data_IF_908641013470
#
_entry.id   IF_908641013470
#
_cell.length_a   1.000
_cell.length_b   1.000
_cell.length_c   1.000
_cell.angle_alpha   90.00
_cell.angle_beta   90.00
_cell.angle_gamma   90.00
#
_symmetry.space_group_name_H-M   'P 1'
#
loop_
_entity.id
_entity.type
_entity.pdbx_description
1 polymer ?
#
# COMPACT_ATOMS: atom_id res chain seq x y z
N UNK A 1 21.66 -21.04 50.42
CA UNK A 1 20.92 -19.85 50.77
C UNK A 1 20.50 -18.76 49.61
N UNK A 2 19.51 -18.67 48.39
CA UNK A 2 19.24 -17.66 48.00
C UNK A 2 19.58 -16.18 48.85
N UNK A 3 20.67 -15.24 48.37
CA UNK A 3 21.15 -14.19 48.93
C UNK A 3 20.10 -13.04 48.77
N UNK A 4 19.62 -12.32 49.59
CA UNK A 4 18.69 -11.73 49.28
C UNK A 4 19.37 -10.45 48.89
N UNK A 5 18.48 -9.89 47.90
CA UNK A 5 18.47 -8.51 46.80
C UNK A 5 19.27 -7.45 47.27
N UNK A 6 19.00 -7.19 48.51
CA UNK A 6 19.78 -6.15 49.63
C UNK A 6 21.31 -5.82 49.85
N UNK A 7 21.62 -7.16 49.68
CA UNK A 7 23.03 -7.38 49.20
C UNK A 7 23.67 -7.31 48.09
N UNK A 8 22.94 -7.48 47.11
CA UNK A 8 23.76 -6.86 46.37
C UNK A 8 24.65 -5.28 45.86
N UNK A 9 24.04 -4.64 46.49
CA UNK A 9 25.00 -3.46 46.81
C UNK A 9 26.15 -3.62 47.66
N UNK A 10 26.61 -4.92 48.29
CA UNK A 10 27.51 -4.80 48.85
C UNK A 10 28.84 -4.98 47.81
N UNK A 11 28.30 -5.79 46.95
CA UNK A 11 29.43 -6.18 46.02
C UNK A 11 29.96 -5.17 44.81
N UNK A 12 31.49 -4.73 45.28
CA UNK A 12 31.68 -3.89 44.09
C UNK A 12 31.70 -4.42 42.60
N UNK A 13 32.23 -5.56 41.94
CA UNK A 13 31.93 -5.96 40.79
C UNK A 13 30.62 -5.71 40.21
N UNK A 14 29.90 -6.12 40.98
CA UNK A 14 28.06 -6.53 40.33
C UNK A 14 27.12 -5.05 40.32
N UNK A 15 27.54 -4.20 41.60
CA UNK A 15 26.66 -3.19 41.82
C UNK A 15 26.38 -2.00 40.96
N UNK A 16 27.47 -2.06 39.77
CA UNK A 16 26.87 -0.95 39.09
C UNK A 16 26.21 -1.62 38.16
N UNK A 17 26.24 -3.17 37.54
CA UNK A 17 25.28 -3.71 36.70
C UNK A 17 23.57 -3.76 37.45
N UNK A 18 24.16 -3.96 38.73
CA UNK A 18 23.30 -4.38 38.95
C UNK A 18 22.29 -2.87 38.88
N UNK A 19 22.27 -1.69 39.12
CA UNK A 19 21.26 -0.92 39.69
C UNK A 19 20.94 -0.10 38.39
N UNK A 20 22.05 -0.58 37.18
CA UNK A 20 21.23 -0.24 35.87
C UNK A 20 20.59 -1.56 35.50
N UNK A 21 20.59 -2.45 35.76
CA UNK A 21 19.34 -3.18 35.41
C UNK A 21 18.11 -2.97 36.27
N UNK A 22 18.20 -2.65 37.35
CA UNK A 22 16.82 -2.71 38.38
C UNK A 22 16.53 -1.31 38.07
N UNK A 23 16.91 0.14 37.61
CA UNK A 23 16.27 0.76 36.86
C UNK A 23 15.84 0.87 35.45
N UNK A 24 16.44 -0.13 34.84
CA UNK A 24 16.08 -0.35 33.78
C UNK A 24 14.23 -1.00 33.88
N UNK A 25 14.27 -2.02 35.02
CA UNK A 25 13.25 -2.77 35.24
C UNK A 25 12.21 -2.14 35.66
N UNK A 26 12.68 -0.42 36.49
CA UNK A 26 11.60 0.25 37.51
C UNK A 26 10.90 1.14 36.04
N UNK A 27 11.68 1.45 35.17
CA UNK A 27 10.95 2.12 33.77
C UNK A 27 11.69 1.65 32.70
N UNK A 28 10.96 0.24 32.21
CA UNK A 28 11.48 -0.08 31.22
C UNK A 28 10.97 0.83 29.35
N UNK A 29 9.80 1.61 30.01
CA UNK A 29 9.35 2.04 28.77
C UNK A 29 10.14 3.33 28.80
N UNK A 30 10.35 4.25 29.51
CA UNK A 30 11.30 5.55 29.14
C UNK A 30 12.62 4.98 28.78
N UNK A 31 13.16 4.41 29.52
CA UNK A 31 14.27 3.93 28.95
C UNK A 31 14.42 3.88 27.57
N UNK A 32 13.68 3.06 27.05
CA UNK A 32 13.83 2.53 25.76
C UNK A 32 13.42 3.36 24.83
N UNK A 33 12.16 4.27 25.27
CA UNK A 33 11.99 5.88 24.51
C UNK A 33 13.23 6.71 24.43
N UNK A 34 14.07 6.92 25.96
CA UNK A 34 15.07 7.56 25.56
C UNK A 34 16.05 6.60 24.68
N UNK A 35 16.40 5.81 24.46
CA UNK A 35 17.33 4.63 24.27
C UNK A 35 17.20 5.15 22.81
N UNK A 36 15.79 4.61 22.14
CA UNK A 36 15.49 5.10 20.54
C UNK A 36 15.50 5.95 20.12
N UNK A 37 14.89 6.86 20.92
CA UNK A 37 15.31 8.63 20.78
C UNK A 37 16.96 9.25 20.30
N UNK A 38 17.56 8.92 21.32
CA UNK A 38 19.29 8.78 21.17
C UNK A 38 19.84 8.00 19.78
N UNK A 39 19.04 6.86 19.32
CA UNK A 39 19.31 6.20 18.64
C UNK A 39 18.74 6.95 17.05
N UNK A 40 18.03 7.11 17.11
CA UNK A 40 17.80 8.01 15.78
C UNK A 40 18.13 9.42 15.81
N UNK A 41 18.63 9.88 16.91
CA UNK A 41 19.05 11.68 16.75
C UNK A 41 20.51 11.81 16.21
N UNK A 42 21.38 10.36 16.91
CA UNK A 42 22.46 10.11 16.09
C UNK A 42 22.45 9.35 14.84
N UNK A 43 21.47 8.47 14.54
CA UNK A 43 21.41 8.27 13.11
C UNK A 43 20.83 9.37 11.80
N UNK A 44 19.97 10.33 12.53
CA UNK A 44 20.20 11.57 11.38
C UNK A 44 21.00 12.08 10.98
N UNK A 45 21.67 12.80 12.26
CA UNK A 45 22.94 13.63 11.98
C UNK A 45 23.87 12.97 11.76
N UNK A 46 24.22 11.55 11.57
CA UNK A 46 25.65 10.73 11.00
C UNK A 46 25.51 10.46 9.30
N UNK A 47 24.27 10.67 8.81
CA UNK A 47 22.88 10.56 7.78
C UNK A 47 22.37 11.47 7.29
N UNK A 48 23.02 12.93 7.61
CA UNK A 48 22.54 13.86 6.93
C UNK A 48 22.24 14.27 5.61
N UNK A 49 23.29 13.85 4.85
CA UNK A 49 23.14 13.80 3.22
C UNK A 49 22.06 12.97 2.69
N UNK A 50 21.67 11.86 3.34
CA UNK A 50 20.91 10.86 2.53
C UNK A 50 18.99 11.44 3.05
N UNK A 51 18.92 11.91 3.90
CA UNK A 51 17.47 12.99 4.39
C UNK A 51 17.43 13.75 3.62
N UNK A 52 18.54 14.33 3.04
CA UNK A 52 18.27 15.65 2.62
C UNK A 52 18.16 15.30 1.03
N UNK A 53 18.87 13.81 0.33
CA UNK A 53 19.11 14.17 -1.41
C UNK A 53 18.08 12.60 -1.80
N UNK A 54 17.30 12.00 -0.56
CA UNK A 54 17.26 10.61 -1.50
C UNK A 54 15.76 10.79 -2.05
N UNK A 55 14.90 12.14 -1.89
CA UNK A 55 14.01 12.78 -2.13
C UNK A 55 13.96 13.93 -3.02
N UNK A 56 12.92 14.19 -4.02
CA UNK A 56 12.69 15.48 -4.65
C UNK A 56 12.94 17.00 -3.58
N UNK A 57 12.73 16.36 -2.46
CA UNK A 57 12.99 17.77 -1.43
C UNK A 57 13.06 17.17 -0.04
N UNK A 58 13.96 17.82 0.71
CA UNK A 58 14.51 16.79 2.02
C UNK A 58 13.10 16.74 2.71
N UNK A 59 13.56 15.40 3.41
CA UNK A 59 12.84 14.57 4.55
C UNK A 59 12.35 15.82 5.65
N UNK A 60 11.38 16.07 6.15
CA UNK A 60 10.56 16.37 7.40
C UNK A 60 11.93 15.45 8.70
N UNK A 61 11.52 16.21 9.59
CA UNK A 61 12.06 15.54 10.91
C UNK A 61 11.35 14.53 11.25
N UNK A 62 9.84 14.66 11.22
CA UNK A 62 9.01 13.85 11.45
C UNK A 62 8.78 12.35 10.31
N UNK A 63 8.97 12.58 9.05
CA UNK A 63 9.48 11.94 7.60
C UNK A 63 11.05 10.83 8.05
N UNK A 64 12.01 11.66 8.49
CA UNK A 64 13.43 11.09 8.41
C UNK A 64 13.25 10.52 9.78
N UNK A 65 12.58 10.70 11.03
CA UNK A 65 12.31 9.67 12.11
C UNK A 65 11.38 8.61 12.09
N UNK A 66 10.70 8.58 11.05
CA UNK A 66 10.19 7.25 10.45
C UNK A 66 10.85 6.04 9.59
N UNK A 67 11.54 6.86 9.00
CA UNK A 67 12.46 6.00 7.78
C UNK A 67 13.62 6.16 8.84
N UNK A 68 14.18 6.17 10.06
CA UNK A 68 15.73 5.69 10.54
C UNK A 68 15.17 4.43 11.65
N UNK A 69 13.72 5.04 12.20
CA UNK A 69 13.41 3.95 13.34
C UNK A 69 13.26 2.18 12.99
N UNK A 70 14.31 1.82 14.32
CA UNK A 70 14.66 0.32 14.10
C UNK A 70 14.19 -0.79 14.51
N UNK A 71 12.40 -0.26 14.88
CA UNK A 71 11.57 -1.41 15.44
C UNK A 71 11.52 -2.06 14.26
N UNK A 72 10.61 -3.38 14.76
CA UNK A 72 10.51 -4.13 13.37
C UNK A 72 9.08 -4.29 12.93
N UNK A 73 8.52 -3.56 13.41
CA UNK A 73 7.19 -2.87 12.78
C UNK A 73 6.69 -1.89 13.18
N UNK A 74 6.51 -0.83 12.21
CA UNK A 74 6.08 0.25 12.53
C UNK A 74 4.78 0.88 12.05
N UNK A 75 3.90 1.47 12.74
CA UNK A 75 2.61 2.47 11.98
C UNK A 75 2.88 3.42 12.01
N UNK A 76 3.49 4.15 10.95
CA UNK A 76 2.73 5.63 10.63
C UNK A 76 1.61 6.34 10.26
N UNK A 77 1.36 7.10 11.61
CA UNK A 77 -0.01 7.88 10.94
C UNK A 77 0.31 9.33 10.10
N UNK A 78 -0.65 9.11 9.21
CA UNK A 78 -0.01 10.20 8.35
C UNK A 78 -1.12 10.26 6.90
N UNK A 79 -1.42 12.08 7.48
CA UNK A 79 -2.70 12.40 6.42
C UNK A 79 -2.33 12.50 5.01
N UNK A 80 -3.53 13.12 4.44
CA UNK A 80 -3.41 13.68 2.43
C UNK A 80 -2.19 14.16 2.83
N UNK A 81 -1.27 14.27 1.57
CA UNK A 81 -0.57 15.04 1.43
C UNK A 81 0.76 15.09 2.12
N UNK A 82 1.03 14.41 3.06
CA UNK A 82 2.35 14.41 4.02
C UNK A 82 3.23 13.27 3.53
N UNK A 83 3.49 12.85 2.07
CA UNK A 83 4.53 12.55 1.68
C UNK A 83 4.87 10.76 2.21
N UNK A 84 3.56 9.86 2.58
CA UNK A 84 3.38 8.75 2.49
C UNK A 84 4.58 7.43 1.91
N UNK A 85 4.33 7.98 0.63
CA UNK A 85 4.74 7.64 -0.95
C UNK A 85 6.47 7.68 -0.45
N UNK A 86 7.22 8.87 -0.66
CA UNK A 86 8.16 9.33 -0.16
C UNK A 86 8.75 8.69 1.08
N UNK A 87 8.17 8.51 2.27
CA UNK A 87 8.62 7.50 3.27
C UNK A 87 9.01 6.31 3.00
N UNK A 88 8.27 5.95 2.23
CA UNK A 88 8.03 4.41 1.72
C UNK A 88 9.33 4.02 1.26
N UNK A 89 9.67 4.86 -0.21
CA UNK A 89 10.63 4.72 -0.92
C UNK A 89 12.14 5.16 -0.01
N UNK A 90 12.10 6.01 0.78
CA UNK A 90 13.57 6.91 1.58
C UNK A 90 13.32 5.49 2.25
N UNK A 91 12.34 4.61 2.99
CA UNK A 91 12.48 3.67 3.95
C UNK A 91 13.39 2.30 3.49
N UNK A 92 12.67 2.09 2.33
CA UNK A 92 13.88 1.04 1.22
C UNK A 92 15.01 1.33 1.34
N UNK A 93 15.36 2.37 1.00
CA UNK A 93 16.36 3.14 0.28
C UNK A 93 17.29 3.09 1.60
N UNK A 94 16.77 3.73 2.86
CA UNK A 94 17.51 3.43 3.46
C UNK A 94 18.24 1.71 4.59
N UNK A 95 17.28 0.72 4.14
CA UNK A 95 17.32 -0.64 4.37
C UNK A 95 18.93 -0.91 3.78
N UNK A 96 18.51 -0.80 2.53
CA UNK A 96 19.38 -1.38 1.34
C UNK A 96 20.97 -0.37 1.89
N UNK A 97 21.02 1.27 2.14
CA UNK A 97 22.37 1.85 2.26
C UNK A 97 22.69 1.63 3.80
N UNK A 98 22.27 0.70 4.95
CA UNK A 98 22.21 0.44 6.08
C UNK A 98 22.80 -1.26 5.51
N UNK A 99 22.54 -1.78 5.01
CA UNK A 99 22.77 -3.14 4.24
C UNK A 99 21.71 -3.96 5.08
N UNK A 100 20.79 -4.11 5.92
CA UNK A 100 19.75 -4.77 6.34
C UNK A 100 18.96 -5.16 5.83
N UNK A 101 18.85 -5.54 4.50
CA UNK A 101 17.90 -5.49 3.30
C UNK A 101 18.56 -5.65 2.08
N UNK A 102 18.91 -6.97 1.36
CA UNK A 102 18.90 -6.81 0.09
C UNK A 102 17.65 -6.42 -1.27
N UNK A 103 17.63 -5.77 -2.07
CA UNK A 103 16.79 -5.29 -2.98
C UNK A 103 15.83 -6.28 -2.87
N UNK A 104 16.16 -7.69 -3.59
CA UNK A 104 14.90 -8.90 -3.84
C UNK A 104 14.43 -8.86 -2.43
N UNK A 105 14.69 -8.55 -1.15
CA UNK A 105 13.88 -9.17 0.31
C UNK A 105 13.30 -7.60 0.14
N UNK A 106 13.19 -6.77 -0.36
CA UNK A 106 11.83 -5.65 0.05
C UNK A 106 10.40 -6.04 -0.68
N UNK A 107 9.45 -5.76 -0.09
CA UNK A 107 8.32 -5.95 -0.91
C UNK A 107 7.30 -4.28 -0.51
N UNK A 108 6.76 -4.32 -1.53
CA UNK A 108 6.20 -2.70 -1.65
C UNK A 108 4.93 -2.93 -1.88
N UNK A 109 4.03 -2.43 -1.13
CA UNK A 109 2.41 -2.78 -1.45
C UNK A 109 1.56 -1.83 -1.69
N UNK A 110 0.68 -1.92 -2.50
CA UNK A 110 -0.54 -0.87 -2.68
C UNK A 110 -1.74 -1.27 -2.74
N UNK A 111 -2.52 -0.19 -2.95
CA UNK A 111 -4.12 -0.26 -3.14
C UNK A 111 -4.62 -0.14 -4.75
N UNK A 112 -3.91 0.35 -5.14
CA UNK A 112 -4.33 0.74 -6.46
C UNK A 112 -2.95 0.87 -7.21
N UNK A 113 -4.00 -0.22 -8.44
CA UNK A 113 -2.22 -0.44 -9.74
C UNK A 113 -1.82 1.06 -9.58
N UNK A 114 -2.49 1.82 -10.06
CA UNK A 114 -1.41 3.94 -10.70
C UNK A 114 -0.61 3.87 -9.39
N UNK A 115 -0.94 3.60 -8.20
CA UNK A 115 0.08 4.17 -6.74
C UNK A 115 1.32 2.78 -6.84
N UNK A 116 1.11 1.70 -7.21
CA UNK A 116 2.15 1.08 -7.35
C UNK A 116 3.11 1.06 -8.65
N UNK A 117 2.70 1.46 -9.78
CA UNK A 117 3.30 2.21 -10.53
C UNK A 117 4.18 3.16 -10.21
N UNK A 118 3.27 4.20 -9.71
CA UNK A 118 3.70 5.15 -9.31
C UNK A 118 5.24 5.25 -8.26
N UNK A 119 5.01 4.00 -7.30
CA UNK A 119 6.01 3.70 -6.58
C UNK A 119 7.20 3.10 -6.77
N UNK A 120 6.63 2.22 -8.51
CA UNK A 120 8.09 1.27 -8.70
C UNK A 120 8.49 2.64 -9.48
N UNK A 121 7.87 3.78 -10.47
CA UNK A 121 9.05 4.58 -10.79
C UNK A 121 9.70 5.57 -9.61
N UNK A 122 9.51 5.70 -8.92
CA UNK A 122 9.57 6.53 -8.23
C UNK A 122 11.09 5.82 -7.22
N UNK A 123 11.03 4.41 -7.15
CA UNK A 123 12.12 3.70 -6.98
C UNK A 123 13.20 3.38 -7.92
N UNK A 124 12.83 3.45 -9.13
CA UNK A 124 13.99 3.38 -9.95
C UNK A 124 14.53 4.13 -9.73
N UNK A 125 14.02 5.30 -9.83
CA UNK A 125 14.60 7.21 -10.28
C UNK A 125 15.40 7.45 -8.82
N UNK A 126 14.57 7.21 -7.91
CA UNK A 126 15.79 7.25 -6.12
C UNK A 126 16.66 6.52 -5.95
N UNK A 127 16.21 5.39 -6.48
CA UNK A 127 17.36 3.89 -5.51
C UNK A 127 18.40 3.36 -6.91
N UNK A 128 17.64 3.49 -7.72
CA UNK A 128 18.33 3.10 -9.40
C UNK A 128 18.48 1.17 -9.21
N UNK A 129 17.55 0.95 -8.83
CA UNK A 129 17.05 -0.74 -8.97
C UNK A 129 15.69 -0.66 -9.39
N UNK A 130 15.74 -2.03 -9.81
CA UNK A 130 14.16 -2.30 -10.61
C UNK A 130 14.35 -3.77 -9.87
N UNK A 131 14.81 -4.14 -8.60
CA UNK A 131 14.90 -5.82 -7.81
C UNK A 131 13.77 -5.39 -6.76
N UNK A 132 13.66 -4.21 -6.45
CA UNK A 132 12.46 -3.90 -5.90
C UNK A 132 11.00 -3.50 -6.71
N UNK A 133 10.10 -4.75 -6.32
CA UNK A 133 8.94 -4.49 -6.76
C UNK A 133 7.90 -3.89 -5.77
N UNK A 134 7.33 -3.03 -6.41
CA UNK A 134 5.44 -2.43 -5.50
C UNK A 134 4.58 -2.88 -6.01
N UNK A 135 3.70 -4.22 -5.60
CA UNK A 135 2.43 -5.04 -6.04
C UNK A 135 1.04 -4.37 -5.67
N UNK A 136 0.05 -4.65 -5.90
CA UNK A 136 -1.27 -4.56 -5.69
C UNK A 136 -1.55 -5.97 -4.64
N UNK A 137 -1.98 -5.98 -3.88
CA UNK A 137 -2.43 -6.85 -3.25
C UNK A 137 -2.85 -8.44 -3.96
N UNK A 138 -3.77 -8.14 -4.63
CA UNK A 138 -4.33 -9.30 -6.21
C UNK A 138 -2.91 -9.44 -6.85
N UNK A 139 -2.36 -8.37 -6.91
CA UNK A 139 -1.12 -9.17 -7.91
C UNK A 139 0.05 -9.70 -7.29
N UNK A 140 0.25 -9.94 -5.67
CA UNK A 140 1.21 -10.53 -4.55
C UNK A 140 0.31 -11.88 -5.00
N UNK A 141 -0.73 -11.80 -4.52
CA UNK A 141 -1.05 -13.16 -4.48
C UNK A 141 -1.66 -14.11 -5.77
N UNK A 142 -1.49 -13.65 -6.60
CA UNK A 142 -1.50 -14.48 -7.94
C UNK A 142 -0.19 -14.84 -8.37
N UNK A 143 0.64 -13.50 -7.94
CA UNK A 143 2.19 -14.08 -8.37
C UNK A 143 2.90 -15.47 -6.96
N UNK A 144 2.44 -15.51 -5.63
CA UNK A 144 2.32 -16.73 -4.85
C UNK A 144 1.57 -17.52 -5.05
N UNK A 145 0.46 -17.96 -5.92
CA UNK A 145 -0.30 -18.56 -6.53
C UNK A 145 0.79 -19.38 -7.55
N UNK A 146 1.27 -18.37 -8.19
CA UNK A 146 1.88 -18.75 -9.56
C UNK A 146 3.32 -19.85 -9.07
N UNK A 147 3.47 -19.38 -7.87
CA UNK A 147 5.55 -19.79 -7.76
C UNK A 147 4.59 -21.21 -6.99
N UNK A 148 3.64 -21.64 -6.37
CA UNK A 148 3.16 -22.53 -5.23
C UNK A 148 2.60 -23.77 -6.20
N UNK A 149 1.75 -22.80 -7.62
CA UNK A 149 1.24 -23.87 -8.68
C UNK A 149 1.67 -24.27 -9.85
N UNK A 150 1.63 -25.25 -10.41
CA UNK A 150 1.96 -25.78 -11.61
C UNK A 150 1.01 -25.03 -12.63
N UNK A 151 -0.04 -25.09 -12.13
CA UNK A 151 -1.13 -24.41 -13.08
C UNK A 151 -1.32 -22.36 -12.52
N UNK A 152 -1.15 -21.59 -13.54
CA UNK A 152 -1.48 -20.55 -12.83
C UNK A 152 -2.97 -20.39 -13.12
N UNK A 153 -3.61 -19.65 -11.82
CA UNK A 153 -4.90 -19.00 -12.31
C UNK A 153 -5.16 -18.50 -13.35
N UNK A 154 -6.53 -18.28 -14.01
CA UNK A 154 -6.59 -17.62 -15.37
C UNK A 154 -7.79 -16.72 -14.63
N UNK A 155 -7.25 -15.22 -15.02
CA UNK A 155 -8.53 -14.15 -14.34
C UNK A 155 -8.86 -14.09 -15.79
N UNK A 156 -10.12 -13.75 -15.82
CA UNK A 156 -10.80 -13.52 -16.82
C UNK A 156 -10.26 -11.70 -17.08
N UNK A 157 -10.31 -11.50 -18.40
CA UNK A 157 -10.00 -10.70 -18.89
C UNK A 157 -10.77 -9.40 -18.61
N UNK A 158 -11.97 -9.58 -18.49
CA UNK A 158 -12.71 -8.41 -17.89
C UNK A 158 -12.77 -8.25 -16.65
N UNK A 159 -12.01 -9.17 -15.61
CA UNK A 159 -11.33 -8.37 -14.07
C UNK A 159 -11.01 -6.97 -14.35
N UNK A 160 -9.86 -7.19 -15.03
CA UNK A 160 -8.88 -6.41 -15.33
C UNK A 160 -9.39 -5.12 -16.51
N UNK A 161 -10.23 -5.41 -17.37
CA UNK A 161 -10.43 -4.56 -18.52
C UNK A 161 -11.84 -3.75 -18.65
N UNK A 162 -12.01 -2.74 -18.14
CA UNK A 162 -13.20 -1.99 -18.13
C UNK A 162 -13.73 -2.10 -19.43
N UNK A 163 -12.72 -1.93 -20.37
CA UNK A 163 -13.42 -1.46 -21.88
C UNK A 163 -14.04 -3.05 -22.27
N UNK A 164 -13.09 -3.73 -22.46
CA UNK A 164 -13.89 -5.41 -22.41
C UNK A 164 -15.36 -5.72 -21.76
N UNK A 165 -15.36 -5.75 -20.40
CA UNK A 165 -16.40 -5.40 -19.75
C UNK A 165 -17.29 -4.81 -20.02
N UNK A 166 -17.12 -3.71 -20.46
CA UNK A 166 -18.28 -2.84 -21.00
C UNK A 166 -18.76 -3.07 -22.61
N UNK A 167 -17.58 -3.65 -23.23
CA UNK A 167 -17.79 -4.22 -24.48
C UNK A 167 -18.87 -5.16 -24.52
N UNK A 168 -18.62 -6.43 -23.70
CA UNK A 168 -19.45 -7.50 -23.39
C UNK A 168 -21.15 -6.86 -22.77
N UNK A 169 -21.04 -6.18 -21.95
CA UNK A 169 -21.91 -5.64 -21.51
C UNK A 169 -23.03 -5.01 -22.12
N UNK A 170 -22.94 -4.61 -23.28
CA UNK A 170 -22.97 -3.57 -24.42
C UNK A 170 -23.74 -4.64 -25.40
N UNK A 171 -22.92 -5.48 -26.25
CA UNK A 171 -23.45 -6.75 -26.61
C UNK A 171 -24.39 -7.05 -26.18
N UNK A 172 -24.31 -8.16 -24.81
CA UNK A 172 -25.94 -8.40 -24.19
C UNK A 172 -26.47 -8.02 -24.16
N UNK A 173 -26.46 -6.89 -23.82
CA UNK A 173 -27.84 -5.13 -23.71
C UNK A 173 -28.44 -5.80 -25.13
N UNK A 174 -27.80 -5.05 -26.24
CA UNK A 174 -28.01 -4.99 -27.32
C UNK A 174 -28.79 -5.99 -28.13
N UNK A 175 -28.25 -7.41 -27.51
CA UNK A 175 -29.08 -9.20 -28.16
C UNK A 175 -29.72 -8.77 -27.24
N UNK A 176 -30.49 -9.01 -26.40
CA UNK A 176 -31.50 -9.07 -25.41
C UNK A 176 -32.26 -8.37 -25.82
N UNK A 177 -32.24 -7.25 -26.16
CA UNK A 177 -33.57 -6.32 -26.39
C UNK A 177 -33.97 -6.34 -28.01
N UNK A 178 -32.69 -7.20 -29.46
CA UNK A 178 -33.12 -7.21 -30.50
C UNK A 178 -33.70 -8.88 -30.50
N UNK A 179 -33.63 -9.34 -29.69
CA UNK A 179 -34.22 -10.72 -29.69
C UNK A 179 -35.37 -10.87 -28.96
N UNK A 180 -35.74 -10.20 -27.92
CA UNK A 180 -36.87 -10.43 -27.16
C UNK A 180 -37.82 -9.42 -26.67
N UNK A 181 -38.66 -8.90 -27.64
CA UNK A 181 -39.41 -7.59 -26.97
C UNK A 181 -39.73 -7.75 -25.59
N UNK A 182 -40.36 -8.79 -25.25
CA UNK A 182 -40.30 -8.61 -23.23
C UNK A 182 -39.01 -7.54 -22.63
N UNK A 183 -37.83 -8.04 -23.34
CA UNK A 183 -36.23 -7.88 -22.70
C UNK A 183 -36.44 -6.21 -22.91
N UNK A 184 -36.60 -5.64 -24.28
CA UNK A 184 -36.25 -4.15 -24.58
C UNK A 184 -37.76 -3.51 -23.71
N UNK A 185 -38.88 -3.78 -23.55
CA UNK A 185 -39.64 -3.55 -22.75
C UNK A 185 -39.65 -3.53 -21.16
N UNK A 186 -38.40 -4.71 -20.55
CA UNK A 186 -38.65 -4.33 -19.53
C UNK A 186 -37.40 -3.74 -19.02
N UNK A 187 -36.36 -3.54 -20.33
CA UNK A 187 -35.12 -2.72 -20.05
C UNK A 187 -35.12 -1.49 -20.13
N UNK A 188 -36.94 -0.70 -20.89
CA UNK A 188 -37.08 0.56 -21.29
C UNK A 188 -37.59 1.00 -19.37
N UNK A 189 -38.67 -0.12 -19.26
CA UNK A 189 -39.06 0.41 -17.87
C UNK A 189 -38.15 0.58 -16.62
N UNK A 190 -36.66 -0.06 -16.57
CA UNK A 190 -35.91 0.00 -16.04
C UNK A 190 -35.47 1.32 -15.70
N UNK A 191 -34.96 1.59 -17.62
CA UNK A 191 -34.37 3.12 -17.26
C UNK A 191 -34.52 4.58 -17.25
N UNK A 192 -36.46 4.08 -17.54
CA UNK A 192 -37.18 5.18 -17.15
C UNK A 192 -37.65 5.53 -15.58
N UNK A 193 -37.69 4.17 -15.05
CA UNK A 193 -38.25 4.22 -13.61
C UNK A 193 -37.42 4.14 -12.75
N UNK A 194 -36.45 3.68 -12.34
CA UNK A 194 -35.22 3.05 -11.66
C UNK A 194 -34.22 4.50 -12.06
N UNK A 195 -33.60 4.34 -12.95
CA UNK A 195 -32.98 5.12 -13.65
C UNK A 195 -33.29 6.93 -13.80
N UNK A 196 -34.36 7.19 -14.31
CA UNK A 196 -35.18 8.21 -14.71
C UNK A 196 -34.88 8.96 -15.96
N UNK A 197 -34.31 7.98 -16.81
CA UNK A 197 -33.77 8.35 -18.15
C UNK A 197 -34.67 8.76 -18.87
N UNK A 198 -34.53 9.69 -20.10
CA UNK A 198 -35.10 9.88 -21.37
C UNK A 198 -34.86 8.62 -21.80
N UNK A 199 -36.03 7.46 -22.75
CA UNK A 199 -35.11 6.69 -23.56
C UNK A 199 -35.77 6.70 -25.00
N UNK A 200 -34.97 7.25 -26.23
CA UNK A 200 -36.00 7.56 -27.02
C UNK A 200 -36.35 6.07 -27.84
N UNK A 201 -37.43 6.44 -28.85
CA UNK A 201 -38.36 6.10 -29.62
C UNK A 201 -37.89 4.81 -30.46
N UNK A 202 -38.02 3.63 -30.56
CA UNK A 202 -37.32 2.88 -31.33
C UNK A 202 -36.71 1.68 -30.67
N UNK A 203 -35.39 1.78 -31.45
CA UNK A 203 -34.45 0.73 -31.24
C UNK A 203 -33.61 1.27 -30.32
N UNK A 204 -33.93 1.73 -29.52
CA UNK A 204 -33.19 2.75 -27.91
C UNK A 204 -31.80 2.42 -27.90
N UNK A 205 -31.67 0.86 -27.83
CA UNK A 205 -30.53 -0.25 -27.73
C UNK A 205 -29.20 0.31 -29.02
N UNK A 206 -29.51 0.62 -29.84
CA UNK A 206 -28.70 0.89 -30.78
C UNK A 206 -28.22 2.63 -30.64
N UNK A 207 -28.70 3.31 -29.71
CA UNK A 207 -28.19 5.05 -29.46
C UNK A 207 -27.57 4.76 -28.87
N UNK A 208 -26.14 5.64 -29.31
CA UNK A 208 -24.48 5.73 -28.97
C UNK A 208 -25.02 6.63 -27.65
N UNK A 209 -25.61 7.42 -27.71
CA UNK A 209 -25.61 8.46 -26.55
C UNK A 209 -26.39 7.86 -24.68
N UNK A 210 -27.33 6.71 -25.26
CA UNK A 210 -27.79 5.78 -24.40
C UNK A 210 -26.56 4.45 -23.96
N UNK A 211 -26.16 3.96 -24.71
CA UNK A 211 -24.91 3.27 -24.76
C UNK A 211 -23.59 3.89 -23.90
N UNK A 212 -23.78 5.03 -24.04
CA UNK A 212 -21.89 5.65 -23.43
C UNK A 212 -22.97 6.11 -21.81
N UNK A 213 -24.09 6.21 -21.60
CA UNK A 213 -24.88 6.87 -20.47
C UNK A 213 -24.70 5.40 -19.51
N UNK A 214 -25.14 4.40 -19.93
CA UNK A 214 -25.40 3.09 -19.61
C UNK A 214 -23.81 2.42 -19.03
N UNK A 215 -23.05 2.88 -19.85
CA UNK A 215 -21.41 2.18 -19.44
C UNK A 215 -20.71 3.05 -18.55
N UNK A 216 -21.57 4.38 -17.90
CA UNK A 216 -20.59 4.83 -17.40
C UNK A 216 -21.36 4.72 -16.37
N UNK A 217 -22.82 4.42 -15.93
CA UNK A 217 -23.78 4.35 -14.78
C UNK A 217 -23.31 3.06 -13.94
N UNK A 218 -22.93 2.15 -14.60
CA UNK A 218 -22.85 0.39 -14.34
C UNK A 218 -21.20 1.07 -14.25
N UNK A 219 -20.03 1.54 -14.01
CA UNK A 219 -19.21 1.62 -13.46
C UNK A 219 -18.88 2.14 -12.08
N UNK A 220 -19.88 3.29 -11.83
CA UNK A 220 -19.74 4.13 -10.70
C UNK A 220 -20.83 3.33 -9.36
N UNK A 221 -21.30 2.39 -9.95
CA UNK A 221 -21.88 1.81 -9.14
C UNK A 221 -21.46 -0.03 -8.46
N UNK A 222 -19.94 -0.12 -8.99
CA UNK A 222 -19.05 -0.93 -8.68
C UNK A 222 -17.56 -0.53 -7.57
N UNK A 223 -17.85 0.38 -7.10
CA UNK A 223 -16.77 0.95 -6.09
C UNK A 223 -17.43 1.36 -4.54
#
# INVERSE_FOLDING_TARGET
MPLPVSRLEEFAHCREIWRKCLAWLQDSEGSRQQHNQAYADAMLEAHADFFTQIESSPLNPSQARAVVNGESSLLVLAGAGSGKTSVLVARAGWLLARGQADAGQILLLAFGRKAAEEMDERIRERLHTEEITARTFHSLALYIIQQGSKKAPVVSKLESDATARHQLFLRTWRQQCSEKKAQAKGWRQWLEEEMQWVVPEGNFWDDETLQRRLALAWIVGSV
#
